data_IF_218341000127
#
_entry.id   IF_218341000127
#
_cell.length_a   1.000
_cell.length_b   1.000
_cell.length_c   1.000
_cell.angle_alpha   90.00
_cell.angle_beta   90.00
_cell.angle_gamma   90.00
#
_symmetry.space_group_name_H-M   'P 1'
#
loop_
_entity.id
_entity.type
_entity.pdbx_description
1 polymer ?
#
# COMPACT_ATOMS: atom_id res chain seq x y z
N UNK A 1 3.48 72.63 -33.65
CA UNK A 1 2.22 73.53 -33.55
C UNK A 1 1.78 73.05 -32.09
N UNK A 2 1.67 74.01 -31.36
CA UNK A 2 0.67 74.96 -30.69
C UNK A 2 -0.13 73.87 -30.22
N UNK A 3 0.39 73.52 -28.44
CA UNK A 3 -0.17 74.89 -27.53
C UNK A 3 -1.80 74.92 -26.95
N UNK A 4 -2.19 74.38 -26.34
CA UNK A 4 -2.73 75.10 -25.05
C UNK A 4 -3.00 74.47 -23.80
N UNK A 5 -2.58 75.33 -22.59
CA UNK A 5 -2.95 75.11 -21.41
C UNK A 5 -4.13 75.56 -21.00
N UNK A 6 -4.69 75.34 -20.11
CA UNK A 6 -5.64 75.80 -18.84
C UNK A 6 -6.40 74.79 -17.76
N UNK A 7 -6.23 74.88 -16.39
CA UNK A 7 -6.30 75.36 -15.37
C UNK A 7 -7.79 75.39 -15.12
N UNK A 8 -8.22 73.98 -14.17
CA UNK A 8 -8.89 75.04 -13.12
C UNK A 8 -8.99 74.28 -11.53
N UNK A 9 -8.64 75.25 -10.74
CA UNK A 9 -8.66 74.89 -9.26
C UNK A 9 -9.96 73.93 -8.71
N UNK A 10 -10.17 73.60 -7.59
CA UNK A 10 -10.96 73.33 -6.24
C UNK A 10 -11.47 71.68 -6.27
N UNK A 11 -11.30 71.54 -5.37
CA UNK A 11 -12.20 71.08 -4.27
C UNK A 11 -12.15 69.36 -3.84
N UNK A 12 -11.36 69.12 -3.03
CA UNK A 12 -11.46 67.84 -2.13
C UNK A 12 -12.59 67.21 -1.75
N UNK A 13 -12.86 66.04 -1.49
CA UNK A 13 -12.48 65.77 -0.27
C UNK A 13 -12.06 64.21 -0.28
N UNK A 14 -11.46 64.14 0.46
CA UNK A 14 -10.67 62.63 0.99
C UNK A 14 -11.67 61.46 1.25
N UNK A 15 -11.68 60.71 0.62
CA UNK A 15 -12.86 59.89 0.66
C UNK A 15 -11.47 58.43 1.18
N UNK A 16 -11.43 58.47 2.41
CA UNK A 16 -10.51 57.34 3.20
C UNK A 16 -10.90 55.54 3.15
N UNK A 17 -10.17 54.76 1.95
CA UNK A 17 -10.40 54.01 1.49
C UNK A 17 -9.78 53.20 2.74
N UNK A 18 -10.40 52.78 3.61
CA UNK A 18 -10.77 51.68 4.49
C UNK A 18 -10.04 50.40 4.21
N UNK A 19 -8.83 50.09 3.60
CA UNK A 19 -8.62 48.38 3.26
C UNK A 19 -8.90 47.78 4.45
N UNK A 20 -10.23 47.18 4.82
CA UNK A 20 -10.07 46.13 5.70
C UNK A 20 -9.77 45.07 5.23
N UNK A 21 -7.70 44.96 5.56
CA UNK A 21 -7.62 43.66 5.56
C UNK A 21 -8.33 42.52 6.59
N UNK A 22 -9.27 41.79 6.00
CA UNK A 22 -9.59 40.58 6.32
C UNK A 22 -8.48 39.31 6.59
N UNK A 23 -7.55 39.65 7.64
CA UNK A 23 -6.60 38.66 7.66
C UNK A 23 -7.85 37.08 7.94
N UNK A 24 -7.66 36.04 6.64
CA UNK A 24 -7.55 35.03 6.94
C UNK A 24 -7.12 34.30 8.13
N UNK A 25 -6.99 34.12 8.88
CA UNK A 25 -6.72 33.29 9.94
C UNK A 25 -7.05 32.25 9.50
N UNK A 26 -6.69 31.30 8.88
CA UNK A 26 -6.91 30.26 9.06
C UNK A 26 -6.87 29.41 10.54
N UNK A 27 -7.94 29.41 10.72
CA UNK A 27 -8.22 28.33 11.80
C UNK A 27 -8.13 26.98 11.55
N UNK A 28 -6.59 26.52 11.59
CA UNK A 28 -6.74 25.56 11.86
C UNK A 28 -7.05 24.87 13.02
N UNK A 29 -8.17 24.25 12.87
CA UNK A 29 -9.08 23.83 14.09
C UNK A 29 -9.00 22.38 14.30
N UNK A 30 -7.47 22.02 15.09
CA UNK A 30 -7.40 20.73 15.66
C UNK A 30 -8.71 21.17 16.47
N UNK A 31 -9.69 20.20 15.66
CA UNK A 31 -11.00 19.40 16.12
C UNK A 31 -10.57 18.46 17.61
N UNK A 32 -10.04 19.35 18.52
CA UNK A 32 -10.18 18.54 19.81
C UNK A 32 -11.60 17.92 19.84
N UNK A 33 -11.30 16.27 19.75
CA UNK A 33 -12.16 15.66 20.30
C UNK A 33 -12.53 15.69 21.48
N UNK A 34 -13.44 16.41 21.83
CA UNK A 34 -13.93 16.35 23.47
C UNK A 34 -14.36 15.60 23.30
N UNK A 35 -14.87 14.27 23.29
CA UNK A 35 -15.52 13.30 23.41
C UNK A 35 -14.95 11.86 24.23
N UNK A 36 -15.68 11.30 24.98
CA UNK A 36 -14.81 10.32 26.00
C UNK A 36 -13.78 9.01 24.84
N UNK A 37 -13.57 8.66 25.52
CA UNK A 37 -12.78 7.37 24.80
C UNK A 37 -13.77 6.36 23.78
N UNK A 38 -14.46 5.71 24.43
CA UNK A 38 -15.97 5.17 23.59
C UNK A 38 -16.49 5.97 22.36
N UNK A 39 -16.57 7.03 22.70
CA UNK A 39 -17.10 7.95 21.37
C UNK A 39 -15.97 7.93 20.05
N UNK A 40 -14.54 8.39 20.71
CA UNK A 40 -13.71 8.22 19.68
C UNK A 40 -13.33 6.51 19.13
N UNK A 41 -13.40 5.60 19.63
CA UNK A 41 -13.64 4.39 19.31
C UNK A 41 -14.54 4.43 18.28
N UNK A 42 -16.09 4.11 18.28
CA UNK A 42 -16.98 4.50 17.96
C UNK A 42 -16.38 5.18 16.27
N UNK A 43 -16.59 6.40 16.59
CA UNK A 43 -16.16 7.47 15.06
C UNK A 43 -14.76 6.34 14.46
N UNK A 44 -13.97 5.66 15.02
CA UNK A 44 -12.59 5.15 14.51
C UNK A 44 -12.99 4.19 13.70
N UNK A 45 -14.18 3.51 14.30
CA UNK A 45 -14.50 2.22 13.49
C UNK A 45 -15.42 2.47 12.53
N UNK A 46 -16.12 2.98 12.71
CA UNK A 46 -17.20 4.35 11.48
C UNK A 46 -16.35 4.72 10.45
N UNK A 47 -15.74 5.49 10.53
CA UNK A 47 -14.28 5.76 9.75
C UNK A 47 -14.45 4.87 9.36
N UNK A 48 -13.18 3.68 9.56
CA UNK A 48 -12.89 2.68 8.96
C UNK A 48 -13.79 1.82 8.42
N UNK A 49 -15.23 1.69 8.41
CA UNK A 49 -15.98 0.64 8.00
C UNK A 49 -16.96 1.43 6.59
N UNK A 50 -16.43 2.81 6.82
CA UNK A 50 -16.78 3.66 5.28
C UNK A 50 -15.64 3.65 4.11
N UNK A 51 -14.77 2.59 4.79
CA UNK A 51 -13.08 2.85 3.82
C UNK A 51 -12.47 4.61 4.41
N UNK A 52 -12.76 5.31 5.03
CA UNK A 52 -11.97 6.16 5.11
C UNK A 52 -10.89 6.47 6.84
N UNK A 53 -9.77 5.26 5.69
CA UNK A 53 -8.59 4.83 6.19
C UNK A 53 -7.72 5.74 7.43
N UNK A 54 -7.78 6.92 6.32
CA UNK A 54 -6.80 8.02 6.92
C UNK A 54 -7.59 8.99 8.25
N UNK A 55 -8.58 9.15 8.10
CA UNK A 55 -9.32 9.71 8.84
C UNK A 55 -10.02 8.73 10.80
N UNK A 56 -9.53 7.35 9.89
CA UNK A 56 -10.08 6.57 11.05
C UNK A 56 -8.85 6.23 11.88
N UNK A 57 -7.58 6.54 11.34
CA UNK A 57 -6.27 6.60 11.58
C UNK A 57 -5.81 7.81 12.83
N UNK A 58 -6.08 8.79 11.77
CA UNK A 58 -6.40 10.15 12.76
C UNK A 58 -6.74 10.09 14.07
N UNK A 59 -8.16 9.78 14.17
CA UNK A 59 -9.13 9.19 15.57
C UNK A 59 -8.38 8.25 16.29
N UNK A 60 -8.11 7.07 16.04
CA UNK A 60 -6.98 6.65 16.70
C UNK A 60 -5.59 7.05 17.49
N UNK A 61 -4.67 8.15 16.57
CA UNK A 61 -3.65 8.48 16.90
C UNK A 61 -3.96 9.37 18.06
N UNK A 62 -5.06 10.26 17.52
CA UNK A 62 -5.42 10.68 18.93
C UNK A 62 -5.95 10.98 20.22
N UNK A 63 -6.49 9.43 19.99
CA UNK A 63 -6.58 8.80 21.36
C UNK A 63 -5.59 7.93 21.83
N UNK A 64 -4.29 7.67 20.83
CA UNK A 64 -2.99 6.93 21.47
C UNK A 64 -2.72 7.79 22.49
N UNK A 65 -2.54 9.39 21.86
CA UNK A 65 -2.04 10.27 22.38
C UNK A 65 -2.27 11.05 23.74
N UNK A 66 -3.65 10.01 23.79
CA UNK A 66 -3.75 10.44 25.61
C UNK A 66 -3.64 8.90 25.89
N UNK A 67 -2.83 8.65 25.58
CA UNK A 67 -2.88 7.00 26.09
C UNK A 67 -3.75 6.01 26.57
N UNK A 68 -4.47 6.47 25.65
CA UNK A 68 -6.31 5.54 25.82
C UNK A 68 -6.45 4.63 25.21
N UNK A 69 -5.55 3.99 24.29
CA UNK A 69 -5.47 2.68 23.95
C UNK A 69 -4.53 1.37 24.53
N UNK A 70 -5.49 0.31 24.33
CA UNK A 70 -4.97 -0.59 25.67
C UNK A 70 -5.11 -1.96 24.91
N UNK A 71 -4.32 -2.69 24.77
CA UNK A 71 -4.39 -4.14 24.86
C UNK A 71 -4.65 -4.44 22.82
N UNK A 72 -6.23 -4.55 23.17
CA UNK A 72 -7.04 -5.19 21.41
C UNK A 72 -7.07 -3.89 20.67
N UNK A 73 -7.36 -2.56 21.71
CA UNK A 73 -7.32 -1.56 20.54
C UNK A 73 -6.37 -0.91 20.25
N UNK A 74 -5.23 -0.83 20.49
CA UNK A 74 -4.08 -0.94 19.99
C UNK A 74 -3.61 -1.46 19.19
N UNK A 75 -4.18 -2.41 18.99
CA UNK A 75 -4.33 -3.94 17.64
C UNK A 75 -5.01 -3.48 16.82
N UNK A 76 -6.49 -3.21 17.20
CA UNK A 76 -7.42 -2.38 16.17
C UNK A 76 -6.16 -1.37 15.08
N UNK A 77 -5.64 -0.23 16.21
CA UNK A 77 -5.41 1.20 15.69
C UNK A 77 -3.76 0.44 14.19
N UNK A 78 -3.08 -0.10 14.66
CA UNK A 78 -2.13 -0.80 13.96
C UNK A 78 -3.11 -1.71 13.20
N UNK A 79 -3.77 -2.08 12.92
CA UNK A 79 -4.30 -2.43 11.82
C UNK A 79 -4.87 -1.58 10.76
N UNK A 80 -5.40 -0.78 11.38
CA UNK A 80 -6.25 0.64 10.22
C UNK A 80 -5.19 1.24 9.72
N UNK A 81 -3.60 1.66 10.81
CA UNK A 81 -2.84 2.56 10.16
C UNK A 81 -2.00 1.71 9.09
N UNK A 82 -2.02 0.39 8.87
CA UNK A 82 -1.30 -0.50 8.15
C UNK A 82 -1.62 -0.16 6.63
N UNK A 83 -2.71 0.37 6.38
CA UNK A 83 -3.38 0.55 5.62
C UNK A 83 -2.88 2.14 4.63
N UNK A 84 -2.54 3.43 5.76
CA UNK A 84 -2.20 4.61 5.47
C UNK A 84 -0.91 4.81 5.78
N UNK A 85 -0.27 4.57 6.57
CA UNK A 85 0.67 4.74 7.27
C UNK A 85 2.13 3.72 6.65
N UNK A 86 3.32 4.48 6.51
CA UNK A 86 4.45 3.71 5.91
C UNK A 86 5.20 2.59 6.71
N UNK A 87 5.42 1.46 6.27
CA UNK A 87 5.61 0.22 6.69
C UNK A 87 6.43 0.34 8.24
N UNK A 88 7.20 1.74 8.66
CA UNK A 88 7.86 1.59 9.47
C UNK A 88 7.76 1.88 10.83
N UNK A 89 6.61 3.12 10.46
CA UNK A 89 5.26 3.20 11.58
C UNK A 89 4.41 2.04 11.78
N UNK A 90 4.22 1.54 11.01
CA UNK A 90 3.25 0.37 10.73
C UNK A 90 3.65 -0.58 12.24
N UNK A 91 5.34 -0.80 12.03
CA UNK A 91 5.98 -2.07 12.31
C UNK A 91 5.89 -1.55 14.33
N UNK A 92 6.63 0.18 13.98
CA UNK A 92 5.93 0.48 15.44
C UNK A 92 4.63 0.14 16.41
N UNK A 93 3.70 0.27 15.90
CA UNK A 93 2.36 0.36 16.15
C UNK A 93 1.98 -1.51 16.47
N UNK A 94 2.44 -2.04 15.27
CA UNK A 94 2.30 -3.48 15.93
C UNK A 94 2.91 -3.67 17.09
N UNK A 95 4.39 -3.41 17.50
CA UNK A 95 5.18 -3.94 18.00
C UNK A 95 4.88 -3.16 19.54
N UNK A 96 4.27 -2.32 19.54
CA UNK A 96 3.36 -1.12 20.84
C UNK A 96 1.81 -2.59 21.03
N UNK A 97 1.41 -2.65 19.50
CA UNK A 97 0.30 -3.71 20.48
C UNK A 97 0.78 -5.27 20.78
N UNK A 98 1.31 -5.57 20.59
CA UNK A 98 2.08 -6.79 20.98
C UNK A 98 2.59 -6.62 22.31
N UNK A 99 3.43 -5.72 22.91
CA UNK A 99 3.36 -5.24 24.08
C UNK A 99 2.10 -5.08 25.01
N UNK A 100 1.21 -4.33 24.40
CA UNK A 100 0.08 -4.31 25.26
C UNK A 100 -1.02 -4.94 25.32
N UNK A 101 -0.74 -6.11 24.51
CA UNK A 101 -1.19 -7.81 24.97
C UNK A 101 -0.64 -8.69 25.62
N UNK A 102 0.88 -7.80 26.52
CA UNK A 102 1.56 -9.27 27.24
C UNK A 102 3.23 -9.39 27.14
N UNK A 103 2.95 -9.03 25.35
CA UNK A 103 4.18 -9.02 24.95
C UNK A 103 4.64 -10.80 24.34
N UNK A 104 4.24 -11.64 24.80
CA UNK A 104 4.30 -13.37 24.43
C UNK A 104 3.13 -13.58 23.90
N UNK A 105 3.12 -14.18 22.28
CA UNK A 105 2.45 -14.35 21.58
C UNK A 105 1.45 -15.86 21.74
N UNK A 106 2.40 -16.73 22.76
CA UNK A 106 1.90 -17.96 22.94
C UNK A 106 0.71 -17.61 23.80
N UNK A 107 0.50 -16.45 24.90
CA UNK A 107 0.03 -16.30 25.72
C UNK A 107 -1.30 -15.50 24.91
N UNK A 108 -1.56 -15.01 24.18
CA UNK A 108 -2.28 -14.13 23.01
C UNK A 108 -3.35 -15.22 22.51
N UNK A 109 -4.97 -14.99 22.10
CA UNK A 109 -5.89 -15.33 21.65
C UNK A 109 -5.13 -15.96 19.89
N UNK A 110 -5.43 -17.02 19.87
CA UNK A 110 -5.33 -17.45 18.24
C UNK A 110 -5.21 -16.34 17.11
N UNK A 111 -6.17 -15.36 17.35
CA UNK A 111 -6.95 -14.47 16.65
C UNK A 111 -5.74 -12.96 16.67
N UNK A 112 -5.27 -12.84 18.19
CA UNK A 112 -4.25 -12.12 18.55
C UNK A 112 -3.30 -11.52 18.02
N UNK A 113 -2.72 -13.40 18.17
CA UNK A 113 -1.27 -13.77 17.85
C UNK A 113 -1.42 -13.77 16.10
N UNK A 114 -2.36 -14.16 15.53
CA UNK A 114 -2.51 -13.93 13.38
C UNK A 114 -2.16 -12.25 13.44
N UNK A 115 -3.11 -11.57 13.95
CA UNK A 115 -3.07 -10.47 14.13
C UNK A 115 -1.49 -9.57 14.09
N UNK A 116 -0.94 -9.42 15.42
CA UNK A 116 0.03 -9.37 15.60
C UNK A 116 1.29 -9.49 14.30
N UNK A 117 1.27 -10.85 14.18
CA UNK A 117 2.54 -11.03 13.64
C UNK A 117 2.33 -11.55 12.40
N UNK A 118 1.02 -11.57 11.82
CA UNK A 118 0.83 -11.33 10.25
C UNK A 118 1.04 -9.69 10.15
N UNK A 119 0.74 -8.99 10.45
CA UNK A 119 1.16 -7.06 10.64
C UNK A 119 2.39 -6.80 10.53
N UNK A 120 3.23 -7.79 11.60
CA UNK A 120 4.65 -7.05 11.73
C UNK A 120 5.59 -7.53 10.85
N UNK A 121 5.12 -9.28 10.50
CA UNK A 121 5.27 -9.68 9.05
C UNK A 121 5.02 -9.04 7.54
N UNK A 122 3.83 -8.52 7.27
CA UNK A 122 4.01 -7.77 6.25
C UNK A 122 4.53 -6.48 6.44
N UNK A 123 5.15 -5.80 7.56
CA UNK A 123 5.83 -4.57 7.69
C UNK A 123 7.04 -4.59 7.47
N UNK A 124 7.36 -6.46 8.18
CA UNK A 124 9.10 -6.21 7.66
C UNK A 124 9.97 -6.86 6.16
N UNK A 125 8.94 -7.69 5.48
CA UNK A 125 8.66 -7.45 3.98
C UNK A 125 8.88 -6.77 2.99
N UNK A 126 7.60 -5.56 3.25
CA UNK A 126 7.89 -4.63 2.83
C UNK A 126 8.77 -3.38 3.34
N UNK A 127 9.56 -3.49 4.23
CA UNK A 127 11.17 -2.79 4.54
C UNK A 127 12.51 -4.13 3.84
N UNK A 128 12.17 -4.98 3.00
CA UNK A 128 12.89 -5.57 2.62
C UNK A 128 13.44 -6.91 3.71
N UNK A 129 13.40 -7.14 4.92
CA UNK A 129 13.31 -7.60 6.28
C UNK A 129 13.25 -9.10 5.94
N UNK A 130 13.65 -9.91 5.19
CA UNK A 130 13.09 -10.89 4.71
C UNK A 130 13.23 -12.14 6.04
N UNK A 131 13.99 -12.23 6.32
CA UNK A 131 14.51 -12.74 7.54
C UNK A 131 13.37 -12.77 8.73
N UNK A 132 13.12 -11.52 8.90
CA UNK A 132 12.18 -11.06 10.10
C UNK A 132 11.12 -11.19 9.73
N UNK A 133 10.92 -11.15 8.17
CA UNK A 133 9.50 -11.15 7.95
C UNK A 133 9.11 -13.02 7.77
N UNK A 134 9.96 -13.54 7.64
CA UNK A 134 9.58 -15.08 7.67
C UNK A 134 9.68 -15.97 9.48
N UNK A 135 10.07 -14.93 10.25
CA UNK A 135 9.98 -15.17 11.98
C UNK A 135 8.31 -14.77 12.40
N UNK A 136 8.08 -13.82 11.86
CA UNK A 136 6.61 -13.19 11.86
C UNK A 136 6.01 -13.96 11.20
N UNK A 137 5.88 -14.06 10.02
CA UNK A 137 4.99 -15.32 9.10
C UNK A 137 4.59 -17.05 9.78
N UNK A 138 5.81 -17.06 10.38
CA UNK A 138 6.22 -18.51 10.73
C UNK A 138 4.89 -18.22 12.41
N UNK A 139 4.86 -16.87 12.82
CA UNK A 139 4.77 -16.75 14.15
C UNK A 139 2.81 -16.99 13.78
N UNK A 140 2.52 -16.16 12.33
CA UNK A 140 1.43 -16.08 12.08
C UNK A 140 0.41 -17.58 11.88
N UNK A 141 1.80 -18.50 11.24
CA UNK A 141 0.96 -19.70 11.02
C UNK A 141 1.06 -20.83 12.26
N UNK A 142 1.28 -20.50 13.05
CA UNK A 142 1.86 -21.11 14.35
C UNK A 142 0.45 -20.64 14.92
N UNK A 143 0.00 -19.75 15.24
CA UNK A 143 -1.32 -19.20 15.63
C UNK A 143 -2.48 -19.89 14.70
N UNK A 144 -2.94 -19.44 13.72
CA UNK A 144 -3.47 -20.49 12.52
C UNK A 144 -2.74 -21.04 11.24
N UNK A 145 -2.44 -22.15 11.31
CA UNK A 145 -1.92 -22.69 9.75
C UNK A 145 -2.33 -22.91 8.65
N UNK A 146 -3.66 -22.21 8.51
CA UNK A 146 -4.78 -22.21 7.28
C UNK A 146 -4.87 -20.49 6.79
N UNK A 147 -4.36 -19.36 7.73
CA UNK A 147 -4.49 -18.06 7.44
C UNK A 147 -3.80 -18.56 5.99
N UNK A 148 -4.91 -17.95 4.98
CA UNK A 148 -3.94 -17.51 3.92
C UNK A 148 -2.97 -15.92 3.29
N UNK A 149 -3.32 -14.94 4.21
CA UNK A 149 -2.81 -13.90 3.91
C UNK A 149 -1.00 -13.88 4.66
N UNK A 150 -0.65 -15.22 5.92
CA UNK A 150 0.11 -15.64 6.32
C UNK A 150 0.93 -16.92 5.49
N UNK A 151 0.01 -17.63 4.75
CA UNK A 151 0.95 -18.29 3.90
C UNK A 151 1.38 -17.67 2.55
N UNK A 152 0.19 -16.40 1.97
CA UNK A 152 1.15 -15.84 0.87
C UNK A 152 2.35 -15.11 1.23
N UNK A 153 1.76 -14.93 2.63
CA UNK A 153 3.57 -13.77 2.74
C UNK A 153 4.88 -14.71 2.84
N UNK A 154 4.92 -15.82 3.64
CA UNK A 154 5.48 -16.96 3.99
C UNK A 154 5.96 -17.36 2.52
N UNK A 155 5.12 -17.49 1.75
CA UNK A 155 5.50 -17.27 -0.24
C UNK A 155 6.16 -16.49 -0.61
N UNK A 156 6.02 -15.18 -0.66
CA UNK A 156 6.85 -14.37 -0.71
C UNK A 156 8.20 -14.25 -0.72
N UNK A 157 8.58 -14.59 0.63
CA UNK A 157 9.66 -14.74 1.88
C UNK A 157 10.11 -16.10 1.38
N UNK A 158 9.87 -17.41 0.75
CA UNK A 158 10.46 -17.84 -0.01
C UNK A 158 10.88 -17.63 -1.42
N UNK A 159 10.23 -17.05 -2.06
CA UNK A 159 10.63 -16.79 -3.79
C UNK A 159 11.57 -16.09 -3.62
N UNK A 160 11.15 -15.02 -2.75
CA UNK A 160 12.90 -13.87 -3.09
C UNK A 160 13.82 -14.82 -2.22
N UNK A 161 14.15 -15.89 -1.55
CA UNK A 161 15.18 -16.84 -1.18
C UNK A 161 15.92 -17.69 -2.37
N UNK A 162 14.97 -17.49 -3.80
CA UNK A 162 15.14 -18.51 -4.57
C UNK A 162 14.42 -20.36 -4.83
N UNK A 163 13.55 -20.06 -3.54
CA UNK A 163 13.05 -21.42 -3.44
C UNK A 163 11.41 -21.56 -3.94
N UNK A 164 11.35 -21.35 -5.47
CA UNK A 164 10.20 -21.25 -5.78
C UNK A 164 9.70 -21.65 -6.02
N UNK A 165 9.45 -23.34 -6.02
CA UNK A 165 8.90 -24.53 -5.65
C UNK A 165 8.14 -24.48 -4.41
N UNK A 166 8.80 -24.26 -3.33
CA UNK A 166 7.58 -24.05 -1.97
C UNK A 166 7.47 -22.96 -2.14
N UNK A 167 7.64 -21.79 -2.31
CA UNK A 167 6.69 -20.18 -2.63
C UNK A 167 5.45 -21.00 -3.29
N UNK A 168 5.56 -21.26 -4.38
CA UNK A 168 4.28 -22.01 -5.48
C UNK A 168 3.34 -23.02 -4.11
N UNK A 169 3.95 -23.68 -3.81
CA UNK A 169 3.04 -24.55 -3.31
C UNK A 169 2.62 -24.12 -1.88
N UNK A 170 2.59 -22.64 -1.50
CA UNK A 170 1.94 -22.00 -0.55
C UNK A 170 1.48 -21.07 -1.23
N UNK A 171 1.07 -20.37 -2.54
CA UNK A 171 0.04 -19.65 -3.03
C UNK A 171 -0.56 -20.32 -3.48
N UNK A 172 -0.48 -21.57 -3.78
CA UNK A 172 -1.58 -22.40 -4.20
C UNK A 172 -2.20 -22.70 -3.13
N UNK A 173 -1.73 -23.01 -2.01
CA UNK A 173 -2.86 -22.98 -0.53
C UNK A 173 -3.47 -22.32 -0.25
N UNK A 174 -2.41 -20.93 -0.45
CA UNK A 174 -3.50 -19.51 0.08
C UNK A 174 -4.76 -19.52 -0.54
N UNK A 175 -4.92 -19.76 -2.07
CA UNK A 175 -5.60 -20.04 -3.01
C UNK A 175 -6.96 -20.82 -3.06
N UNK A 176 -6.28 -22.13 -2.37
CA UNK A 176 -7.34 -23.26 -2.30
C UNK A 176 -8.27 -23.44 -0.80
N UNK A 177 -7.85 -21.57 0.18
CA UNK A 177 -8.55 -21.41 1.06
C UNK A 177 -9.05 -19.70 0.57
N UNK A 178 -8.38 -19.36 -0.14
CA UNK A 178 -9.58 -18.20 -1.03
C UNK A 178 -8.99 -18.02 -2.26
N UNK A 179 -9.88 -18.47 -3.00
CA UNK A 179 -9.42 -18.95 -4.84
C UNK A 179 -9.85 -17.01 -5.49
N UNK A 180 -10.65 -15.87 -4.29
CA UNK A 180 -10.07 -14.31 -4.95
C UNK A 180 -8.87 -13.72 -4.72
N UNK A 181 -8.14 -14.34 -3.89
CA UNK A 181 -7.06 -13.69 -2.83
C UNK A 181 -6.37 -13.06 -4.50
N UNK A 182 -6.62 -11.99 -5.55
CA UNK A 182 -5.74 -11.60 -6.08
C UNK A 182 -4.22 -11.49 -6.11
N UNK A 183 -3.47 -11.36 -4.50
CA UNK A 183 -2.20 -10.71 -4.44
C UNK A 183 -1.80 -12.29 -4.40
N UNK A 184 -2.52 -13.33 -3.94
CA UNK A 184 -1.54 -14.83 -4.03
C UNK A 184 -1.56 -15.30 -5.60
N UNK A 185 -2.85 -14.83 -6.47
CA UNK A 185 -2.47 -15.05 -7.78
C UNK A 185 -1.91 -14.36 -8.62
N UNK A 186 -1.19 -12.98 -8.10
CA UNK A 186 -0.03 -12.36 -8.72
C UNK A 186 0.90 -12.96 -7.96
N UNK A 187 1.19 -13.53 -6.92
CA UNK A 187 2.76 -13.86 -6.28
C UNK A 187 2.91 -15.31 -7.14
N UNK A 188 1.98 -16.32 -7.30
CA UNK A 188 2.23 -17.31 -8.02
C UNK A 188 2.73 -17.26 -9.69
N UNK A 189 1.91 -15.96 -10.24
CA UNK A 189 2.07 -15.99 -11.64
C UNK A 189 3.38 -15.17 -11.34
N UNK A 190 3.96 -14.57 -11.17
CA UNK A 190 5.12 -13.83 -10.57
C UNK A 190 6.61 -14.93 -10.85
N UNK A 191 6.11 -16.01 -9.44
CA UNK A 191 7.33 -17.17 -9.01
C UNK A 191 7.32 -17.81 -10.49
N UNK A 192 6.03 -18.21 -11.00
CA UNK A 192 6.08 -19.00 -12.68
C UNK A 192 7.16 -17.95 -13.93
N UNK A 193 6.61 -16.73 -13.56
CA UNK A 193 8.04 -15.69 -14.39
C UNK A 193 9.42 -15.63 -14.41
N UNK A 194 9.56 -15.75 -12.58
CA UNK A 194 10.88 -15.83 -12.25
C UNK A 194 11.62 -17.25 -13.07
N UNK A 195 10.92 -18.51 -12.83
CA UNK A 195 11.58 -19.69 -13.40
C UNK A 195 11.26 -20.10 -14.63
N UNK A 196 10.91 -18.71 -15.50
CA UNK A 196 10.81 -19.02 -16.63
C UNK A 196 9.98 -19.60 -17.45
N UNK A 197 8.78 -19.83 -17.02
CA UNK A 197 7.50 -20.65 -17.25
C UNK A 197 6.38 -19.21 -17.67
N UNK A 198 6.53 -18.16 -18.68
CA UNK A 198 6.07 -17.51 -19.48
C UNK A 198 4.62 -17.80 -19.26
N UNK A 199 4.40 -18.55 -20.26
CA UNK A 199 2.86 -19.17 -20.77
C UNK A 199 2.12 -19.06 -19.61
N UNK A 200 2.42 -20.05 -18.16
CA UNK A 200 2.13 -20.43 -16.90
C UNK A 200 1.47 -19.14 -16.25
N UNK A 201 2.32 -18.42 -16.30
CA UNK A 201 2.15 -16.68 -15.87
C UNK A 201 0.76 -16.02 -16.42
N UNK A 202 1.29 -16.00 -17.26
CA UNK A 202 -0.02 -15.36 -18.64
C UNK A 202 -1.08 -16.30 -18.28
N UNK A 203 -1.68 -17.14 -18.12
CA UNK A 203 -2.71 -17.85 -18.27
C UNK A 203 -3.60 -17.37 -16.44
N UNK A 204 -2.25 -17.55 -15.61
CA UNK A 204 -2.98 -17.08 -14.18
C UNK A 204 -3.42 -15.57 -14.43
N UNK A 205 -2.23 -14.65 -14.50
CA UNK A 205 -2.52 -13.34 -15.18
C UNK A 205 -3.56 -12.73 -15.64
N UNK A 206 -4.19 -13.47 -16.66
CA UNK A 206 -5.67 -13.38 -17.75
C UNK A 206 -6.87 -13.25 -17.03
N UNK A 207 -6.69 -14.18 -15.67
CA UNK A 207 -7.65 -14.40 -14.60
C UNK A 207 -8.00 -13.56 -13.74
N UNK A 208 -7.24 -12.48 -13.50
CA UNK A 208 -7.73 -11.39 -13.11
C UNK A 208 -8.18 -10.39 -13.29
N UNK A 209 -9.12 -9.53 -12.92
CA UNK A 209 -9.82 -8.51 -13.99
C UNK A 209 -9.34 -7.44 -14.28
N UNK A 210 -9.53 -6.95 -15.11
CA UNK A 210 -8.97 -5.93 -15.94
C UNK A 210 -8.97 -4.39 -15.28
N UNK A 211 -9.61 -4.07 -14.45
CA UNK A 211 -9.60 -3.22 -13.67
C UNK A 211 -8.46 -3.25 -12.50
N UNK A 212 -8.04 -4.25 -12.37
CA UNK A 212 -6.53 -4.80 -11.20
C UNK A 212 -5.83 -3.97 -11.92
N UNK A 213 -4.87 -2.65 -11.99
CA UNK A 213 -3.56 -2.46 -12.71
C UNK A 213 -2.82 -2.94 -11.80
N UNK A 214 -2.13 -3.94 -10.81
CA UNK A 214 -1.09 -4.52 -10.13
C UNK A 214 -1.26 -5.84 -11.08
N UNK A 215 -2.43 -6.68 -11.22
CA UNK A 215 -2.33 -7.60 -12.54
C UNK A 215 -2.23 -7.45 -13.67
N UNK A 216 -2.88 -6.16 -14.58
CA UNK A 216 -2.43 -5.69 -15.87
C UNK A 216 -1.25 -5.58 -16.10
N UNK A 217 -0.07 -4.85 -14.44
CA UNK A 217 1.35 -4.20 -15.06
C UNK A 217 2.18 -5.71 -15.06
N UNK A 218 1.46 -6.87 -14.50
CA UNK A 218 2.52 -8.02 -14.44
C UNK A 218 2.05 -9.02 -15.67
N UNK A 219 0.47 -8.91 -16.06
CA UNK A 219 0.54 -9.21 -17.35
C UNK A 219 1.16 -8.85 -18.51
N UNK A 220 1.30 -7.58 -18.51
CA UNK A 220 2.60 -6.83 -19.48
C UNK A 220 3.51 -7.11 -19.72
N UNK A 221 4.26 -7.20 -17.78
CA UNK A 221 5.38 -8.10 -18.33
C UNK A 221 5.94 -9.51 -18.31
N UNK A 222 4.84 -9.71 -18.21
CA UNK A 222 4.65 -11.80 -18.51
C UNK A 222 4.84 -11.75 -20.15
N UNK A 223 3.92 -10.70 -21.30
CA UNK A 223 3.83 -10.59 -22.21
C UNK A 223 5.25 -10.10 -22.93
N UNK A 224 5.73 -9.39 -22.31
CA UNK A 224 6.56 -8.95 -22.96
C UNK A 224 8.42 -9.71 -22.28
N UNK A 225 8.00 -10.79 -21.70
CA UNK A 225 9.49 -11.54 -21.50
C UNK A 225 8.92 -12.51 -22.23
N UNK A 226 7.94 -12.88 -22.87
CA UNK A 226 7.74 -13.35 -24.46
C UNK A 226 8.01 -13.07 -25.64
N UNK A 227 7.95 -11.62 -25.57
CA UNK A 227 7.95 -11.14 -26.69
C UNK A 227 6.77 -10.79 -27.50
N UNK A 228 5.80 -10.40 -26.57
CA UNK A 228 4.09 -10.66 -27.42
C UNK A 228 4.20 -8.64 -26.76
N UNK A 229 4.99 -7.72 -27.30
CA UNK A 229 4.73 -6.41 -27.20
C UNK A 229 3.30 -6.15 -27.57
N UNK A 230 2.55 -6.17 -28.52
CA UNK A 230 1.51 -6.33 -28.92
C UNK A 230 0.17 -6.28 -28.19
N UNK A 231 0.51 -7.63 -27.63
CA UNK A 231 -0.38 -7.89 -26.35
C UNK A 231 0.03 -7.55 -25.29
N UNK A 232 1.12 -6.50 -24.54
CA UNK A 232 1.48 -6.38 -23.69
C UNK A 232 0.96 -4.69 -23.45
N UNK A 233 0.90 -4.17 -25.05
CA UNK A 233 0.27 -2.79 -24.88
C UNK A 233 -1.23 -3.00 -24.92
N UNK A 234 -2.01 -3.99 -25.39
CA UNK A 234 -3.45 -4.15 -24.95
C UNK A 234 -3.87 -4.42 -23.56
N UNK A 235 -3.11 -4.89 -23.00
CA UNK A 235 -3.36 -5.21 -21.42
C UNK A 235 -2.55 -3.77 -20.73
N UNK A 236 -2.26 -2.87 -21.15
CA UNK A 236 -1.69 -1.53 -20.96
C UNK A 236 -2.94 -0.79 -21.03
N UNK A 237 -3.21 -0.83 -21.49
CA UNK A 237 -4.56 -0.05 -22.88
C UNK A 237 -5.76 0.17 -21.80
N UNK A 238 -5.85 -0.86 -21.01
CA UNK A 238 -7.25 -1.50 -19.97
C UNK A 238 -6.85 -0.41 -18.52
N UNK A 239 -5.67 0.23 -18.43
CA UNK A 239 -5.16 0.75 -17.51
C UNK A 239 -4.37 2.19 -16.51
N UNK A 240 -4.42 2.29 -18.30
CA UNK A 240 -3.53 3.45 -18.69
C UNK A 240 -3.78 4.74 -19.84
N UNK A 241 -3.25 5.99 -19.52
CA UNK A 241 -3.71 6.57 -20.92
C UNK A 241 -3.05 6.45 -22.38
N UNK A 242 -3.14 6.31 -23.30
CA UNK A 242 -2.57 5.78 -24.21
C UNK A 242 -1.11 6.93 -24.13
N UNK A 243 -1.04 8.01 -23.88
CA UNK A 243 0.02 8.63 -24.19
C UNK A 243 1.51 8.00 -22.89
N UNK A 244 0.88 7.14 -22.05
CA UNK A 244 1.90 6.59 -21.20
C UNK A 244 1.98 5.30 -21.03
N UNK A 245 1.67 4.87 -22.36
CA UNK A 245 1.63 3.35 -22.40
C UNK A 245 3.26 2.79 -23.37
N UNK A 246 3.75 3.53 -24.40
CA UNK A 246 5.56 3.96 -24.22
C UNK A 246 5.92 3.52 -23.24
N UNK A 247 6.10 4.55 -22.53
CA UNK A 247 6.87 4.83 -21.49
C UNK A 247 6.88 3.92 -20.32
N UNK A 248 5.31 3.24 -20.23
CA UNK A 248 5.19 2.02 -19.58
C UNK A 248 6.14 0.40 -19.90
N UNK A 249 5.73 0.43 -20.96
CA UNK A 249 6.65 -0.66 -21.90
C UNK A 249 8.35 -0.60 -21.60
N UNK A 250 8.88 0.96 -21.54
CA UNK A 250 10.12 0.84 -21.31
C UNK A 250 10.86 0.76 -20.04
N UNK A 251 9.53 1.18 -18.81
CA UNK A 251 10.24 1.07 -17.90
C UNK A 251 9.67 -0.42 -17.03
N UNK A 252 8.94 -1.65 -17.95
CA UNK A 252 8.49 -3.16 -17.82
C UNK A 252 9.92 -3.74 -18.64
N UNK A 253 10.67 -3.19 -19.40
CA UNK A 253 11.60 -3.84 -20.34
C UNK A 253 12.96 -3.37 -19.65
N UNK A 254 13.15 -2.34 -18.41
CA UNK A 254 14.24 -1.76 -18.17
C UNK A 254 13.85 -3.17 -16.52
N UNK A 255 12.65 -3.39 -16.03
CA UNK A 255 12.37 -4.25 -15.36
C UNK A 255 12.96 -5.48 -15.50
N UNK A 256 12.79 -6.07 -16.45
CA UNK A 256 12.73 -7.52 -17.24
C UNK A 256 14.57 -7.45 -17.71
N UNK A 257 15.33 -6.72 -17.74
CA UNK A 257 16.88 -6.65 -18.05
C UNK A 257 17.10 -6.40 -16.15
N UNK A 258 16.97 -6.01 -15.66
CA UNK A 258 17.36 -5.71 -13.73
C UNK A 258 17.11 -7.30 -13.83
N UNK A 259 16.11 -8.20 -13.94
CA UNK A 259 15.95 -9.38 -12.94
C UNK A 259 16.79 -10.80 -13.93
N UNK A 260 17.26 -10.42 -15.15
CA UNK A 260 18.07 -10.91 -16.18
C UNK A 260 19.39 -10.75 -15.55
N UNK A 261 20.11 -9.69 -14.42
CA UNK A 261 21.20 -9.79 -14.73
C UNK A 261 21.15 -9.52 -13.13
N UNK A 262 20.18 -9.91 -12.26
CA UNK A 262 20.61 -10.22 -10.89
C UNK A 262 20.22 -11.79 -10.49
N UNK A 263 21.62 -12.39 -9.70
CA UNK A 263 21.07 -13.54 -9.81
C UNK A 263 20.35 -14.58 -8.46
N UNK A 264 19.08 -13.40 -7.96
CA UNK A 264 18.36 -13.69 -7.55
C UNK A 264 16.71 -13.02 -8.12
N UNK A 265 16.54 -13.98 -9.11
CA UNK A 265 15.35 -13.50 -9.64
C UNK A 265 13.76 -12.74 -9.40
N UNK A 266 13.78 -13.43 -8.12
CA UNK A 266 13.09 -13.22 -7.01
C UNK A 266 12.84 -12.16 -6.43
N UNK A 267 14.04 -12.04 -5.76
CA UNK A 267 14.13 -10.82 -5.14
C UNK A 267 13.98 -9.56 -6.17
N UNK A 268 14.39 -9.13 -7.47
CA UNK A 268 14.18 -8.35 -8.53
C UNK A 268 12.69 -7.83 -8.73
N UNK A 269 12.03 -9.25 -8.59
CA UNK A 269 10.22 -9.20 -8.86
C UNK A 269 9.55 -8.43 -7.57
N UNK A 270 10.36 -9.00 -6.74
CA UNK A 270 9.32 -8.02 -5.56
C UNK A 270 10.65 -6.87 -5.10
N UNK A 271 11.07 -6.48 -5.49
CA UNK A 271 11.78 -5.08 -5.67
C UNK A 271 11.00 -4.32 -6.57
N UNK A 272 10.82 -4.56 -7.64
CA UNK A 272 9.53 -4.22 -9.24
C UNK A 272 8.47 -4.16 -8.40
N UNK A 273 7.88 -4.66 -7.71
CA UNK A 273 6.31 -5.05 -7.33
C UNK A 273 6.12 -3.56 -6.37
N UNK A 274 7.25 -3.27 -5.76
CA UNK A 274 6.82 -1.76 -4.67
C UNK A 274 7.43 -0.35 -5.12
N UNK A 275 7.96 -0.51 -6.22
CA UNK A 275 7.76 0.90 -7.51
C UNK A 275 6.56 1.09 -7.88
N UNK A 276 5.78 1.71 -7.71
CA UNK A 276 5.01 2.23 -8.13
C UNK A 276 5.11 3.09 -9.55
N UNK A 277 3.89 2.14 -10.62
CA UNK A 277 4.46 3.21 -12.23
C UNK A 277 3.18 3.99 -12.11
N UNK A 278 3.45 5.38 -12.46
CA UNK A 278 2.44 6.05 -12.80
C UNK A 278 1.46 5.98 -14.00
N UNK A 279 0.25 5.36 -13.89
CA UNK A 279 -0.45 5.09 -14.87
C UNK A 279 -0.93 6.31 -15.84
N UNK A 280 -1.07 7.91 -14.84
CA UNK A 280 -1.01 9.05 -15.70
C UNK A 280 0.07 9.82 -16.09
N UNK A 281 -0.11 11.10 -17.19
CA UNK A 281 1.31 11.86 -16.90
C UNK A 281 0.38 12.69 -15.67
N UNK A 282 1.72 13.01 -14.71
CA UNK A 282 1.83 14.13 -14.09
C UNK A 282 1.21 15.62 -14.80
N UNK A 283 -0.01 16.30 -14.02
CA UNK A 283 -0.38 17.13 -14.58
C UNK A 283 0.54 18.76 -14.17
#
# INVERSE_FOLDING_TARGET
MVDLVAKLKRGAPMLALLIVSTVLAGCSSSMAIKGSKDEGLRLARLLRDQGRVEAATEVYARLDSRDALKGAEMLEYASVAALARPPQQTLELYGRARQALGGDTNKMTPEEALAVCLGMGRAQLALGRNAMAQTDFTCALKAQPNDAGALNGMGVVMDASGKHTEARQLFEKALQINPADVAALNNLALSWLASGNTDKAISLLRSVDDSNATGRLNLALAYLSGGRDDDARAALATIAQPQRIDGLIDELNQRLQQMQQDKSRGEALLLSSRQRLQLSTPE
#
